data_IF_345244152670
#
_entry.id   IF_345244152670
#
_cell.length_a   1.000
_cell.length_b   1.000
_cell.length_c   1.000
_cell.angle_alpha   90.00
_cell.angle_beta   90.00
_cell.angle_gamma   90.00
#
_symmetry.space_group_name_H-M   'P 1'
#
loop_
_entity.id
_entity.type
_entity.pdbx_description
1 polymer ?
#
# COMPACT_ATOMS: atom_id res chain seq x y z
N UNK A 1 -10.74 -14.73 42.27
CA UNK A 1 -9.48 -14.51 41.17
C UNK A 1 -9.27 -12.99 40.80
N UNK A 2 -8.59 -12.18 40.65
CA UNK A 2 -8.47 -10.96 39.88
C UNK A 2 -8.29 -11.30 38.56
N UNK A 3 -8.53 -12.28 38.05
CA UNK A 3 -8.29 -12.45 36.66
C UNK A 3 -9.43 -12.78 36.57
N UNK A 4 -10.33 -13.65 37.28
CA UNK A 4 -11.49 -14.26 36.59
C UNK A 4 -12.79 -13.00 36.76
N UNK A 5 -12.87 -12.10 37.68
CA UNK A 5 -13.19 -10.59 37.81
C UNK A 5 -12.76 -9.97 36.47
N UNK A 6 -11.82 -9.66 36.35
CA UNK A 6 -11.31 -8.96 35.01
C UNK A 6 -11.76 -9.57 33.51
N UNK A 7 -11.38 -10.95 33.70
CA UNK A 7 -12.59 -11.65 32.73
C UNK A 7 -13.99 -11.27 32.29
N UNK A 8 -14.57 -11.31 33.57
CA UNK A 8 -16.26 -11.46 33.43
C UNK A 8 -16.38 -9.64 33.30
N UNK A 9 -15.38 -8.67 33.75
CA UNK A 9 -15.98 -7.32 33.19
C UNK A 9 -15.31 -6.90 32.32
N UNK A 10 -14.40 -7.66 31.32
CA UNK A 10 -14.40 -7.34 29.61
C UNK A 10 -15.16 -7.83 28.85
N UNK A 11 -15.57 -9.49 29.46
CA UNK A 11 -16.41 -9.93 29.02
C UNK A 11 -18.46 -9.22 28.56
N UNK A 12 -18.47 -8.77 29.62
CA UNK A 12 -19.77 -8.05 29.79
C UNK A 12 -19.43 -7.08 29.02
N UNK A 13 -18.40 -5.85 29.26
CA UNK A 13 -18.41 -4.97 27.95
C UNK A 13 -18.65 -5.20 26.87
N UNK A 14 -18.30 -6.18 26.51
CA UNK A 14 -18.44 -7.10 24.97
C UNK A 14 -19.54 -7.32 24.78
N UNK A 15 -20.42 -7.99 25.62
CA UNK A 15 -22.23 -8.38 25.64
C UNK A 15 -22.93 -6.93 25.39
N UNK A 16 -22.43 -5.91 25.22
CA UNK A 16 -22.99 -4.80 24.98
C UNK A 16 -23.80 -4.87 23.77
N UNK A 17 -25.27 -4.71 23.15
CA UNK A 17 -25.52 -4.20 22.06
C UNK A 17 -24.98 -3.30 20.93
N UNK A 18 -24.53 -2.09 21.48
CA UNK A 18 -23.92 -0.68 21.18
C UNK A 18 -22.80 -1.03 20.35
N UNK A 19 -21.96 -1.74 20.76
CA UNK A 19 -20.29 -1.98 20.01
C UNK A 19 -20.19 -1.56 18.78
N UNK A 20 -19.52 -0.74 18.13
CA UNK A 20 -19.42 -0.96 16.63
C UNK A 20 -17.87 -1.69 16.41
N UNK A 21 -17.84 -2.23 14.79
CA UNK A 21 -16.88 -3.29 14.66
C UNK A 21 -15.54 -2.94 15.36
N UNK A 22 -15.25 -2.01 15.24
CA UNK A 22 -13.97 -0.89 15.68
C UNK A 22 -13.73 -1.32 17.31
N UNK A 23 -14.36 -1.23 18.24
CA UNK A 23 -15.01 -1.04 19.60
C UNK A 23 -14.67 -2.62 20.11
N UNK A 24 -15.87 -3.47 18.78
CA UNK A 24 -15.51 -4.81 19.20
C UNK A 24 -13.72 -5.53 19.05
N UNK A 25 -13.41 -5.69 18.33
CA UNK A 25 -12.39 -5.20 17.81
C UNK A 25 -11.10 -5.52 19.17
N UNK A 26 -11.19 -4.42 19.65
CA UNK A 26 -10.21 -3.50 20.07
C UNK A 26 -10.38 -4.66 21.57
N UNK A 27 -11.86 -4.94 22.28
CA UNK A 27 -11.55 -5.50 23.21
C UNK A 27 -11.72 -6.84 23.07
N UNK A 28 -11.65 -7.30 21.97
CA UNK A 28 -11.10 -8.69 21.95
C UNK A 28 -9.33 -9.11 21.99
N UNK A 29 -8.58 -7.62 21.30
CA UNK A 29 -7.35 -7.69 21.49
C UNK A 29 -6.71 -7.49 23.10
N UNK A 30 -7.52 -6.86 23.30
CA UNK A 30 -7.15 -6.63 25.13
C UNK A 30 -7.48 -7.85 25.39
N UNK A 31 -8.25 -8.40 25.36
CA UNK A 31 -8.89 -9.84 26.20
C UNK A 31 -7.34 -11.23 25.64
N UNK A 32 -7.18 -11.25 24.39
CA UNK A 32 -5.97 -11.58 24.37
C UNK A 32 -4.44 -11.13 24.79
N UNK A 33 -4.12 -9.93 24.84
CA UNK A 33 -3.03 -9.45 25.49
C UNK A 33 -3.17 -9.40 26.99
N UNK A 34 -4.24 -9.28 27.71
CA UNK A 34 -4.42 -9.36 29.48
C UNK A 34 -4.58 -10.68 29.48
N UNK A 35 -5.02 -11.64 28.83
CA UNK A 35 -5.43 -13.32 29.29
C UNK A 35 -4.42 -14.52 28.93
N UNK A 36 -3.85 -13.75 27.75
CA UNK A 36 -2.92 -14.26 26.58
C UNK A 36 -3.20 -15.90 26.28
N UNK A 37 -4.71 -15.51 26.02
CA UNK A 37 -5.65 -16.00 24.99
C UNK A 37 -5.01 -15.88 23.77
N UNK A 38 -5.51 -17.31 22.83
CA UNK A 38 -5.24 -17.88 21.80
C UNK A 38 -6.54 -17.07 20.94
N UNK A 39 -6.40 -16.71 19.81
CA UNK A 39 -7.94 -16.71 19.10
C UNK A 39 -8.57 -17.86 18.57
N UNK A 40 -8.43 -18.35 18.98
CA UNK A 40 -9.44 -20.02 19.05
C UNK A 40 -10.04 -20.14 20.18
N UNK A 41 -9.29 -19.78 21.63
CA UNK A 41 -9.87 -19.71 23.03
C UNK A 41 -10.82 -18.40 23.29
N UNK A 42 -10.47 -17.48 22.87
CA UNK A 42 -11.49 -16.43 22.84
C UNK A 42 -12.57 -16.65 22.09
N UNK A 43 -12.58 -17.36 20.48
CA UNK A 43 -13.45 -17.43 20.07
C UNK A 43 -14.88 -18.74 20.65
N UNK A 44 -14.11 -19.53 21.40
CA UNK A 44 -15.09 -20.44 22.24
C UNK A 44 -15.35 -19.78 22.92
N UNK A 45 -14.66 -18.83 24.03
CA UNK A 45 -15.16 -17.69 25.31
C UNK A 45 -16.38 -17.26 24.72
N UNK A 46 -16.13 -16.32 23.53
CA UNK A 46 -17.57 -15.58 23.16
C UNK A 46 -18.35 -16.34 22.27
N UNK A 47 -18.14 -17.33 22.05
CA UNK A 47 -19.74 -17.96 21.11
C UNK A 47 -19.20 -17.64 19.91
N UNK A 48 -18.07 -17.04 19.25
CA UNK A 48 -17.61 -16.85 17.66
C UNK A 48 -16.95 -17.90 17.10
N UNK A 49 -16.61 -17.98 15.48
CA UNK A 49 -15.91 -17.88 15.42
C UNK A 49 -14.61 -17.61 14.92
N UNK A 50 -13.40 -18.58 15.09
CA UNK A 50 -11.86 -18.38 15.15
C UNK A 50 -12.15 -16.96 13.60
N UNK A 51 -12.16 -17.43 12.90
CA UNK A 51 -12.07 -16.64 11.71
C UNK A 51 -13.36 -15.09 11.88
N UNK A 52 -13.97 -15.38 12.67
CA UNK A 52 -14.87 -13.86 13.12
C UNK A 52 -13.48 -13.00 13.93
N UNK A 53 -12.85 -13.54 14.60
CA UNK A 53 -12.20 -13.20 15.41
C UNK A 53 -11.08 -12.55 14.88
N UNK A 54 -10.17 -13.00 13.97
CA UNK A 54 -9.29 -12.97 12.92
C UNK A 54 -9.63 -11.78 12.36
N UNK A 55 -10.47 -11.52 11.52
CA UNK A 55 -11.14 -10.95 10.79
C UNK A 55 -11.20 -9.02 11.30
N UNK A 56 -12.01 -9.47 12.54
CA UNK A 56 -12.12 -8.12 13.96
C UNK A 56 -10.77 -8.02 13.84
N UNK A 57 -9.69 -8.36 14.67
CA UNK A 57 -8.36 -8.16 14.26
C UNK A 57 -7.74 -7.17 13.63
N UNK A 58 -7.61 -7.99 12.31
CA UNK A 58 -7.60 -7.58 11.07
C UNK A 58 -7.63 -5.97 11.22
N UNK A 59 -8.97 -5.18 11.07
CA UNK A 59 -9.35 -4.13 11.12
C UNK A 59 -8.33 -3.14 11.66
N UNK A 60 -7.78 -3.99 12.87
CA UNK A 60 -7.15 -2.50 13.98
C UNK A 60 -5.58 -2.61 13.09
N UNK A 61 -5.18 -3.51 11.56
CA UNK A 61 -3.98 -3.20 11.36
C UNK A 61 -3.97 -2.22 10.11
N UNK A 62 -5.77 -1.26 10.04
CA UNK A 62 -5.54 -0.49 9.11
C UNK A 62 -5.33 0.80 9.64
N UNK A 63 -5.10 2.04 8.64
CA UNK A 63 -5.19 3.42 9.85
C UNK A 63 -6.18 3.78 10.06
N UNK A 64 -6.36 4.43 11.52
CA UNK A 64 -7.53 4.67 12.02
C UNK A 64 -9.18 5.54 10.59
N UNK A 65 -8.18 6.26 9.62
CA UNK A 65 -9.48 7.00 9.17
C UNK A 65 -9.85 5.95 8.49
N UNK A 66 -9.19 5.01 7.59
CA UNK A 66 -9.69 3.74 7.24
C UNK A 66 -10.95 2.88 8.09
N UNK A 67 -9.90 3.29 9.29
CA UNK A 67 -11.42 2.28 10.27
C UNK A 67 -12.53 3.10 10.39
N UNK A 68 -12.83 4.26 10.14
CA UNK A 68 -14.57 5.00 10.31
C UNK A 68 -14.90 4.42 8.74
N UNK A 69 -14.10 4.30 7.42
CA UNK A 69 -14.44 3.81 6.69
C UNK A 69 -15.44 2.65 6.64
N UNK A 70 -14.85 1.61 7.59
CA UNK A 70 -15.38 0.48 7.92
C UNK A 70 -16.73 0.30 8.72
N UNK A 71 -16.17 1.20 9.69
CA UNK A 71 -17.46 1.86 10.51
C UNK A 71 -18.77 2.46 10.10
N UNK A 72 -18.88 3.15 8.68
CA UNK A 72 -19.69 3.91 7.83
C UNK A 72 -19.91 3.06 6.97
N UNK A 73 -19.69 2.09 6.96
CA UNK A 73 -20.10 1.16 5.90
C UNK A 73 -20.33 1.32 4.59
N UNK A 74 -18.67 2.36 4.39
CA UNK A 74 -18.66 2.54 2.69
C UNK A 74 -17.25 1.44 2.67
N UNK A 75 -16.90 0.75 3.48
CA UNK A 75 -15.86 -0.03 2.87
C UNK A 75 -16.27 -2.04 3.70
N UNK A 76 -16.29 -2.98 2.87
CA UNK A 76 -16.74 -4.22 3.43
C UNK A 76 -14.98 -4.44 3.99
N UNK A 77 -15.72 -5.82 4.51
CA UNK A 77 -14.30 -6.99 4.65
C UNK A 77 -13.22 -7.32 3.58
N UNK A 78 -14.26 -7.93 2.39
CA UNK A 78 -13.06 -7.76 1.66
C UNK A 78 -12.77 -6.87 0.92
N UNK A 79 -12.64 -5.61 0.89
CA UNK A 79 -12.10 -4.37 1.06
C UNK A 79 -10.41 -4.10 1.60
N UNK A 80 -11.44 -4.18 2.98
CA UNK A 80 -10.10 -4.44 4.00
C UNK A 80 -8.81 -5.80 4.05
N UNK A 81 -9.40 -6.88 3.43
CA UNK A 81 -8.59 -7.99 3.33
C UNK A 81 -7.35 -7.50 2.31
N UNK A 82 -8.42 -6.79 1.00
CA UNK A 82 -7.21 -6.30 -0.11
C UNK A 82 -6.17 -5.29 0.46
N UNK A 83 -6.79 -4.21 0.85
CA UNK A 83 -6.01 -2.75 1.26
C UNK A 83 -4.96 -3.59 2.37
N UNK A 84 -5.12 -4.70 2.97
CA UNK A 84 -3.99 -4.85 4.23
C UNK A 84 -2.83 -5.72 3.33
N UNK A 85 -2.55 -5.97 2.17
CA UNK A 85 -1.80 -6.35 1.45
C UNK A 85 -0.98 -5.19 0.83
N UNK A 86 -1.18 -4.21 1.06
CA UNK A 86 -0.34 -2.99 0.82
C UNK A 86 0.39 -2.52 2.03
N UNK A 87 2.28 -2.24 1.62
CA UNK A 87 3.10 -2.21 2.66
C UNK A 87 2.89 -1.44 3.78
N UNK A 88 2.46 0.18 3.25
CA UNK A 88 2.51 1.41 3.23
C UNK A 88 1.23 1.59 3.72
N UNK A 89 0.61 2.78 5.07
CA UNK A 89 -0.60 3.39 5.48
C UNK A 89 -0.77 3.86 4.62
N UNK A 90 0.01 4.81 4.24
CA UNK A 90 -0.34 6.04 2.93
C UNK A 90 -0.95 5.11 1.90
N UNK A 91 -0.40 4.08 1.27
CA UNK A 91 -0.80 3.09 0.47
C UNK A 91 -2.35 2.88 0.21
N UNK A 92 -2.28 2.63 1.68
CA UNK A 92 -3.83 1.99 2.30
C UNK A 92 -4.85 2.44 2.35
N UNK A 93 -4.39 4.49 2.73
CA UNK A 93 -5.60 5.70 2.77
C UNK A 93 -5.92 5.81 1.36
N UNK A 94 -4.80 5.91 0.09
CA UNK A 94 -4.99 6.21 -0.84
C UNK A 94 -5.61 5.56 -1.71
N UNK A 95 -5.74 4.28 -1.75
CA UNK A 95 -6.68 3.16 -2.05
C UNK A 95 -7.70 3.12 -1.84
N UNK A 96 -8.23 2.96 -0.84
CA UNK A 96 -9.35 3.24 0.60
C UNK A 96 -10.12 4.35 -0.07
N UNK A 97 -9.59 5.69 -0.25
CA UNK A 97 -10.28 6.98 -0.14
C UNK A 97 -10.44 6.98 -2.17
N UNK A 98 -9.74 6.27 -2.77
CA UNK A 98 -10.04 5.96 -4.54
C UNK A 98 -10.98 5.13 -4.69
N UNK A 99 -11.55 3.93 -3.90
CA UNK A 99 -12.29 2.45 -3.84
C UNK A 99 -13.85 3.67 -3.19
N UNK A 100 -13.64 4.08 -2.29
CA UNK A 100 -15.03 5.12 -1.75
C UNK A 100 -15.25 6.51 -2.74
N UNK A 101 -14.27 6.79 -3.24
CA UNK A 101 -15.03 8.09 -4.35
C UNK A 101 -15.23 7.53 -5.88
N UNK A 102 -14.83 6.41 -5.87
CA UNK A 102 -15.37 5.90 -7.24
C UNK A 102 -16.25 4.81 -7.26
N UNK A 103 -16.45 4.18 -6.53
CA UNK A 103 -17.44 2.81 -6.00
C UNK A 103 -16.89 1.56 -6.27
N UNK A 104 -15.69 1.80 -5.74
CA UNK A 104 -14.99 0.44 -6.95
C UNK A 104 -15.44 -1.05 -6.46
N UNK A 105 -15.81 -1.81 -6.79
CA UNK A 105 -15.61 -3.62 -5.95
C UNK A 105 -14.48 -4.25 -5.37
N UNK A 106 -14.51 -4.95 -4.83
CA UNK A 106 -13.69 -5.50 -3.78
C UNK A 106 -12.30 -6.05 -4.76
N UNK A 107 -12.55 -6.95 -5.77
CA UNK A 107 -12.08 -7.45 -7.04
C UNK A 107 -10.90 -6.35 -7.78
N UNK A 108 -11.59 -4.71 -7.93
CA UNK A 108 -10.79 -3.68 -8.39
C UNK A 108 -9.76 -3.37 -7.42
N UNK A 109 -10.04 -3.49 -6.25
CA UNK A 109 -9.09 -2.77 -5.19
C UNK A 109 -8.20 -3.85 -4.68
N UNK A 110 -8.56 -5.35 -4.80
CA UNK A 110 -7.36 -6.71 -5.35
C UNK A 110 -6.09 -6.31 -6.45
N UNK A 111 -7.02 -6.15 -7.71
CA UNK A 111 -6.31 -5.53 -8.83
C UNK A 111 -5.37 -4.66 -8.78
N UNK A 112 -5.91 -2.89 -8.09
CA UNK A 112 -5.31 -2.02 -7.58
C UNK A 112 -3.99 -2.60 -6.96
N UNK A 113 -3.90 -3.72 -5.92
CA UNK A 113 -2.96 -3.79 -4.39
C UNK A 113 -2.15 -4.27 -5.21
N UNK A 114 -2.68 -5.22 -6.21
CA UNK A 114 -1.59 -6.18 -6.72
C UNK A 114 -0.81 -5.69 -7.95
N UNK A 115 -1.00 -4.73 -8.80
CA UNK A 115 -0.60 -3.72 -9.38
C UNK A 115 0.52 -3.06 -8.89
N UNK A 116 0.08 -2.10 -7.81
CA UNK A 116 0.75 -1.47 -7.15
C UNK A 116 2.54 -2.54 -6.37
N UNK A 117 1.81 -3.49 -5.81
CA UNK A 117 3.27 -4.18 -5.60
C UNK A 117 3.78 -5.21 -6.37
N UNK A 118 3.50 -4.96 -7.33
CA UNK A 118 3.80 -5.49 -8.93
C UNK A 118 5.23 -4.45 -9.18
N UNK A 119 4.55 -3.43 -9.19
CA UNK A 119 5.28 -1.89 -9.74
C UNK A 119 6.43 -2.01 -8.40
N UNK A 120 6.30 -2.16 -7.61
CA UNK A 120 7.60 -2.22 -6.27
C UNK A 120 8.40 -3.17 -6.23
N UNK A 121 8.14 -4.27 -7.33
CA UNK A 121 8.80 -5.37 -7.40
C UNK A 121 10.14 -5.32 -8.43
N UNK A 122 9.73 -4.20 -9.67
CA UNK A 122 10.42 -3.79 -10.18
C UNK A 122 11.06 -2.27 -9.24
N UNK A 123 12.06 -3.15 -9.16
CA UNK A 123 13.21 -2.47 -8.48
C UNK A 123 13.87 -1.88 -9.32
N UNK A 124 13.93 -0.52 -9.45
CA UNK A 124 15.01 0.41 -10.25
C UNK A 124 16.11 -0.25 -10.61
N UNK A 125 16.79 -0.99 -11.66
CA UNK A 125 17.91 -1.66 -11.47
C UNK A 125 18.45 0.10 -10.80
N UNK A 126 19.65 -0.97 -9.72
CA UNK A 126 20.55 -0.08 -9.04
C UNK A 126 21.53 0.56 -10.52
N UNK A 127 21.24 1.93 -10.73
CA UNK A 127 21.75 2.52 -11.66
C UNK A 127 23.00 2.70 -11.73
N UNK A 128 23.83 1.64 -12.56
CA UNK A 128 25.08 1.19 -13.04
C UNK A 128 25.82 2.63 -12.40
N UNK A 129 27.03 2.66 -11.72
CA UNK A 129 27.41 4.00 -10.93
C UNK A 129 28.59 4.48 -12.59
N UNK A 130 28.74 2.85 -13.29
CA UNK A 130 28.96 4.00 -14.38
C UNK A 130 28.38 4.23 -15.97
N UNK A 131 26.86 3.94 -15.61
CA UNK A 131 25.58 4.33 -16.60
C UNK A 131 25.33 5.47 -16.60
N UNK A 132 25.22 5.84 -14.79
CA UNK A 132 25.06 7.60 -14.52
C UNK A 132 26.46 7.97 -14.41
N UNK A 133 27.04 8.14 -14.70
CA UNK A 133 28.69 8.88 -15.05
C UNK A 133 28.89 9.37 -16.81
N UNK A 134 28.19 8.02 -17.56
CA UNK A 134 28.39 8.00 -19.00
C UNK A 134 27.39 8.90 -19.37
N UNK A 135 26.26 9.08 -18.09
CA UNK A 135 24.60 9.49 -18.69
C UNK A 135 25.08 11.28 -18.56
N UNK A 136 25.78 11.68 -17.28
CA UNK A 136 26.09 12.59 -17.01
C UNK A 136 26.89 13.39 -17.87
N UNK A 137 28.31 12.85 -18.18
CA UNK A 137 28.76 13.21 -19.57
C UNK A 137 28.50 13.20 -20.56
N UNK A 138 27.07 12.64 -21.28
CA UNK A 138 26.41 13.00 -22.61
C UNK A 138 25.65 14.01 -22.40
N UNK A 139 25.36 14.33 -21.31
CA UNK A 139 24.37 15.68 -20.73
C UNK A 139 24.83 16.94 -20.93
N UNK A 140 26.21 16.33 -20.51
CA UNK A 140 26.92 17.55 -20.48
C UNK A 140 27.58 17.72 -21.92
N UNK A 141 28.45 16.70 -22.62
CA UNK A 141 28.72 17.20 -24.06
C UNK A 141 27.53 17.36 -25.12
N UNK A 142 26.36 17.06 -25.10
CA UNK A 142 25.00 17.33 -25.80
C UNK A 142 24.47 18.34 -25.23
N UNK A 143 24.54 18.79 -24.43
CA UNK A 143 23.87 20.42 -23.81
C UNK A 143 22.20 19.83 -23.96
N UNK A 144 21.29 18.57 -23.76
CA UNK A 144 20.46 18.26 -23.43
C UNK A 144 20.14 16.93 -22.92
N UNK A 145 19.12 17.13 -22.90
CA UNK A 145 18.49 15.49 -21.84
C UNK A 145 18.81 13.90 -22.51
N UNK A 146 19.58 13.26 -21.96
CA UNK A 146 19.70 11.92 -22.75
C UNK A 146 19.64 11.01 -21.63
N UNK A 147 18.88 9.97 -21.91
CA UNK A 147 18.95 8.88 -21.58
C UNK A 147 19.27 7.79 -21.61
N UNK A 148 19.53 6.64 -21.04
CA UNK A 148 20.20 5.07 -21.13
C UNK A 148 19.85 4.16 -21.05
N UNK A 149 19.10 2.89 -21.39
CA UNK A 149 18.63 1.95 -21.35
C UNK A 149 19.60 0.88 -21.57
N UNK A 150 19.05 -0.44 -21.66
CA UNK A 150 19.71 -1.39 -21.51
C UNK A 150 20.72 -1.86 -22.93
N UNK A 151 19.93 -1.13 -23.74
CA UNK A 151 20.19 -1.51 -25.05
C UNK A 151 20.51 -0.50 -26.14
N UNK A 152 20.21 1.00 -25.33
CA UNK A 152 19.31 2.04 -26.47
C UNK A 152 20.40 3.31 -25.92
N UNK A 153 20.72 4.35 -26.27
CA UNK A 153 21.21 5.41 -26.15
C UNK A 153 20.08 6.66 -26.07
N UNK A 154 19.04 7.66 -25.93
CA UNK A 154 18.22 8.19 -26.65
C UNK A 154 18.91 9.86 -26.30
N UNK A 155 19.01 10.69 -27.30
CA UNK A 155 19.27 11.60 -27.13
C UNK A 155 18.35 12.95 -27.64
N UNK A 156 17.75 13.94 -26.30
CA UNK A 156 16.32 14.37 -26.64
C UNK A 156 16.60 15.62 -27.16
N UNK A 157 15.68 16.34 -28.43
CA UNK A 157 16.08 17.87 -28.74
C UNK A 157 14.24 18.30 -28.96
N UNK A 158 14.59 19.68 -28.80
CA UNK A 158 13.32 20.40 -29.05
C UNK A 158 12.71 21.34 -30.34
N UNK A 159 13.93 21.09 -31.40
CA UNK A 159 13.39 21.49 -32.37
C UNK A 159 14.40 21.10 -33.78
N UNK A 160 14.17 21.67 -34.86
CA UNK A 160 15.13 20.97 -35.84
C UNK A 160 16.89 21.72 -35.49
N UNK A 161 16.87 23.47 -35.27
CA UNK A 161 18.22 23.59 -34.93
C UNK A 161 18.52 23.25 -33.84
N UNK A 162 18.42 22.50 -32.93
CA UNK A 162 19.18 21.71 -31.58
C UNK A 162 18.99 20.18 -32.19
N UNK A 163 18.34 19.78 -32.90
CA UNK A 163 18.70 18.53 -33.71
C UNK A 163 20.25 19.09 -34.49
N UNK A 164 20.21 19.79 -35.58
CA UNK A 164 21.19 20.31 -36.10
C UNK A 164 22.73 20.33 -35.57
N UNK A 165 22.48 21.01 -34.09
CA UNK A 165 23.56 21.17 -33.27
C UNK A 165 23.80 20.22 -32.68
N UNK A 166 22.95 19.01 -32.16
CA UNK A 166 23.35 17.81 -31.83
C UNK A 166 23.90 16.65 -33.23
N UNK A 167 23.73 17.13 -34.51
CA UNK A 167 24.18 16.45 -35.76
C UNK A 167 25.37 16.71 -35.96
N UNK A 168 25.67 18.28 -36.31
CA UNK A 168 27.41 18.78 -35.98
C UNK A 168 28.30 18.36 -34.92
N UNK A 169 27.75 18.48 -33.65
CA UNK A 169 28.20 17.72 -32.53
C UNK A 169 28.97 16.24 -32.77
N UNK A 170 27.92 15.41 -33.34
CA UNK A 170 28.23 14.28 -34.04
C UNK A 170 29.31 14.41 -35.50
N UNK A 171 29.72 14.90 -35.63
CA UNK A 171 29.83 15.71 -37.05
C UNK A 171 29.39 14.91 -38.16
N UNK A 172 28.19 14.71 -38.21
CA UNK A 172 27.24 13.75 -39.17
C UNK A 172 26.36 14.55 -40.08
N UNK A 173 26.75 16.54 -40.32
CA UNK A 173 25.99 17.33 -40.95
C UNK A 173 27.49 17.86 -42.26
N UNK A 174 27.07 16.65 -43.58
CA UNK A 174 27.79 17.07 -44.72
C UNK A 174 27.72 18.75 -44.89
N UNK A 175 28.61 19.50 -44.82
CA UNK A 175 29.28 20.71 -45.15
C UNK A 175 28.49 21.00 -46.75
N UNK A 176 27.23 21.36 -47.23
CA UNK A 176 27.37 21.31 -48.79
C UNK A 176 28.22 22.60 -49.27
#
# INVERSE_FOLDING_TARGET
DDQEMMEIALLENIQREDLNVIEEAKAYEKLIQRLNYTQEQLAHRVGKSREHITNLLRLLKLPEDVQEYVVNKQLSMGHVRALLGLKTEAGMRKVAKQAIDQGLSVRKVEQIVKDINNKKTVEKPKEDIYVKAAKEKLQEYFQTSVSISKNSISIHYENKEDLNRVLELLNLVEEE
#
